data_IF_026147876968
#
_entry.id   IF_026147876968
#
_cell.length_a   1.000
_cell.length_b   1.000
_cell.length_c   1.000
_cell.angle_alpha   90.00
_cell.angle_beta   90.00
_cell.angle_gamma   90.00
#
_symmetry.space_group_name_H-M   'P 1'
#
loop_
_entity.id
_entity.type
_entity.pdbx_description
1 polymer ?
#
# COMPACT_ATOMS: atom_id res chain seq x y z
N UNK A 1 27.45 -34.62 -2.24
CA UNK A 1 27.07 -33.48 -2.52
C UNK A 1 25.83 -33.29 -2.91
N UNK A 2 24.67 -33.33 -2.65
CA UNK A 2 23.58 -32.58 -4.06
C UNK A 2 22.44 -32.67 -2.34
N UNK A 3 22.08 -33.36 -1.42
CA UNK A 3 21.36 -32.86 -0.34
C UNK A 3 21.68 -31.35 0.66
N UNK A 4 22.64 -30.98 0.38
CA UNK A 4 22.72 -29.61 0.95
C UNK A 4 21.97 -28.47 -0.10
N UNK A 5 22.63 -28.84 -1.50
CA UNK A 5 21.69 -28.02 -2.52
C UNK A 5 19.98 -27.81 -2.58
N UNK A 6 19.59 -28.94 -2.51
CA UNK A 6 18.13 -29.20 -2.01
C UNK A 6 17.48 -28.53 -0.59
N UNK A 7 18.38 -28.65 0.13
CA UNK A 7 17.79 -28.00 1.19
C UNK A 7 17.80 -26.38 1.03
N UNK A 8 18.99 -26.17 0.35
CA UNK A 8 19.04 -24.69 -0.06
C UNK A 8 17.63 -23.89 -0.42
N UNK A 9 17.65 -24.63 -1.97
CA UNK A 9 16.35 -24.30 -2.66
C UNK A 9 15.34 -24.18 -2.26
N UNK A 10 14.78 -25.28 -1.13
CA UNK A 10 13.58 -25.71 -0.57
C UNK A 10 13.70 -23.99 0.69
N UNK A 11 14.28 -23.66 1.00
CA UNK A 11 14.77 -22.07 1.83
C UNK A 11 14.43 -21.22 1.03
N UNK A 12 15.04 -21.09 0.11
CA UNK A 12 15.24 -19.43 -0.96
C UNK A 12 13.38 -19.97 -1.62
N UNK A 13 12.92 -21.52 -1.94
CA UNK A 13 11.50 -21.17 -2.28
C UNK A 13 10.46 -20.73 -1.06
N UNK A 14 10.94 -21.11 0.09
CA UNK A 14 9.89 -20.77 1.44
C UNK A 14 10.13 -19.39 1.36
N UNK A 15 11.31 -18.80 1.53
CA UNK A 15 11.62 -17.14 1.34
C UNK A 15 10.94 -16.52 0.53
N UNK A 16 11.06 -17.08 -0.87
CA UNK A 16 10.17 -15.74 -1.36
C UNK A 16 8.55 -16.51 -1.70
N UNK A 17 7.76 -17.52 -1.25
CA UNK A 17 6.83 -17.84 -1.17
C UNK A 17 6.05 -16.60 0.04
N UNK A 18 6.69 -16.64 1.19
CA UNK A 18 6.87 -15.82 2.56
C UNK A 18 6.54 -14.62 1.71
N UNK A 19 7.68 -14.09 1.22
CA UNK A 19 7.63 -12.89 0.59
C UNK A 19 6.55 -12.12 -0.26
N UNK A 20 6.05 -13.29 -0.84
CA UNK A 20 5.32 -12.93 -2.29
C UNK A 20 3.77 -12.84 -1.37
N UNK A 21 3.49 -13.46 -0.32
CA UNK A 21 2.28 -13.60 0.65
C UNK A 21 2.29 -12.11 1.43
N UNK A 22 3.19 -11.92 1.67
CA UNK A 22 3.37 -10.41 2.69
C UNK A 22 2.99 -9.50 1.51
N UNK A 23 3.47 -9.60 0.59
CA UNK A 23 3.57 -7.98 -0.45
C UNK A 23 2.14 -8.04 -1.02
N UNK A 24 1.64 -9.48 -1.38
CA UNK A 24 -0.38 -9.35 -1.52
C UNK A 24 -1.01 -9.04 -0.64
N UNK A 25 -0.76 -9.46 0.84
CA UNK A 25 -1.76 -9.07 1.85
C UNK A 25 -1.23 -7.65 2.40
N UNK A 26 -0.30 -7.03 2.03
CA UNK A 26 -0.45 -5.50 2.22
C UNK A 26 -0.59 -4.69 0.68
N UNK A 27 -1.21 -5.19 -0.13
CA UNK A 27 -0.82 -4.19 -1.43
C UNK A 27 -2.48 -3.41 -1.32
N UNK A 28 -3.60 -3.77 -0.39
CA UNK A 28 -4.23 -2.71 -0.24
C UNK A 28 -3.93 -1.69 0.58
N UNK A 29 -2.94 -1.28 0.97
CA UNK A 29 -2.06 -0.26 1.95
C UNK A 29 -2.23 1.05 0.91
N UNK A 30 -1.25 0.42 -0.28
CA UNK A 30 -1.40 1.41 -1.33
C UNK A 30 -2.58 2.22 -1.84
N UNK A 31 -4.18 1.74 -1.94
CA UNK A 31 -5.22 1.97 -2.16
C UNK A 31 -5.42 3.26 -1.02
N UNK A 32 -5.67 3.09 0.31
CA UNK A 32 -5.33 4.11 1.47
C UNK A 32 -4.48 5.45 1.11
N UNK A 33 -3.33 4.87 0.83
CA UNK A 33 -2.37 6.27 0.21
C UNK A 33 -2.50 7.16 -0.71
N UNK A 34 -3.37 6.35 -1.71
CA UNK A 34 -3.56 7.43 -3.10
C UNK A 34 -4.92 8.76 -2.32
N UNK A 35 -5.60 8.42 -1.58
CA UNK A 35 -6.63 9.24 -0.98
C UNK A 35 -6.02 10.36 -0.28
N UNK A 36 -4.67 10.35 0.68
CA UNK A 36 -3.95 10.98 0.79
C UNK A 36 -3.05 12.33 -0.24
N UNK A 37 -2.95 11.35 -1.13
CA UNK A 37 -2.22 12.27 -2.17
C UNK A 37 -2.93 13.16 -3.26
N UNK A 38 -4.45 12.34 -3.40
CA UNK A 38 -5.75 13.53 -4.26
C UNK A 38 -5.92 14.41 -3.46
N UNK A 39 -6.13 14.82 -2.11
CA UNK A 39 -5.95 15.65 -1.28
C UNK A 39 -4.95 16.84 -1.20
N UNK A 40 -3.53 16.25 -0.93
CA UNK A 40 -2.48 17.14 -1.09
C UNK A 40 -2.57 17.66 -3.14
N UNK A 41 -2.72 16.99 -4.04
CA UNK A 41 -2.71 17.38 -5.25
C UNK A 41 -3.47 19.35 -5.09
N UNK A 42 -5.31 18.34 -4.78
CA UNK A 42 -6.34 19.99 -4.41
C UNK A 42 -5.94 20.73 -4.00
N UNK A 43 -5.37 19.91 -2.57
CA UNK A 43 -4.38 21.69 -1.94
C UNK A 43 -3.70 22.62 -2.41
N UNK A 44 -2.70 21.71 -3.39
CA UNK A 44 -2.08 22.47 -4.37
C UNK A 44 -2.72 23.25 -5.32
N UNK A 45 -3.77 22.69 -6.07
CA UNK A 45 -4.44 23.34 -6.88
C UNK A 45 -5.64 24.54 -6.51
N UNK A 46 -5.61 24.29 -4.96
CA UNK A 46 -6.00 26.09 -5.11
C UNK A 46 -7.81 25.25 -4.27
N UNK A 47 -8.03 24.33 -4.35
CA UNK A 47 -9.42 23.52 -4.72
C UNK A 47 -9.44 23.46 -2.44
N UNK A 48 -8.36 23.26 -2.16
CA UNK A 48 -8.37 22.95 -0.74
C UNK A 48 -8.77 21.46 0.11
N UNK A 49 -8.71 21.05 1.18
CA UNK A 49 -8.66 19.77 1.91
C UNK A 49 -10.27 19.19 1.38
N UNK A 50 -10.36 18.90 0.09
CA UNK A 50 -11.16 18.14 0.26
C UNK A 50 -11.04 16.77 -1.06
N UNK A 51 -11.77 15.91 -1.23
CA UNK A 51 -11.80 14.94 -1.95
C UNK A 51 -12.00 15.08 -3.57
N UNK A 52 -13.16 15.59 -3.61
CA UNK A 52 -14.34 16.01 -4.94
C UNK A 52 -14.36 17.63 -4.51
N UNK A 53 -13.64 18.29 -5.22
CA UNK A 53 -13.95 19.88 -5.37
C UNK A 53 -15.60 19.96 -5.61
N UNK A 54 -16.19 21.05 -4.96
CA UNK A 54 -17.69 21.28 -4.55
C UNK A 54 -18.34 20.19 -4.07
N UNK A 55 -18.03 19.47 -3.75
CA UNK A 55 -18.56 18.57 -2.82
C UNK A 55 -18.13 18.45 -1.31
N UNK A 56 -19.07 18.36 -0.52
CA UNK A 56 -18.96 18.53 0.72
C UNK A 56 -19.13 17.09 1.47
N UNK A 57 -18.29 16.16 0.97
CA UNK A 57 -17.52 15.29 1.73
C UNK A 57 -16.38 15.05 2.76
N UNK A 58 -16.73 14.49 4.09
CA UNK A 58 -15.53 14.43 4.68
C UNK A 58 -14.91 12.86 4.41
N UNK A 59 -13.93 12.76 3.61
CA UNK A 59 -13.47 11.62 2.84
C UNK A 59 -12.34 11.09 3.53
N UNK A 60 -11.99 11.29 4.26
CA UNK A 60 -11.11 10.37 5.33
C UNK A 60 -11.68 10.08 6.75
N UNK A 61 -11.54 8.63 7.26
CA UNK A 61 -11.93 8.15 8.05
C UNK A 61 -10.93 8.81 9.58
N UNK A 62 -9.87 9.13 9.30
CA UNK A 62 -8.70 9.46 10.21
C UNK A 62 -8.04 11.33 10.19
N UNK A 63 -8.36 12.31 10.54
CA UNK A 63 -8.69 13.39 10.72
C UNK A 63 -7.10 13.21 11.47
N UNK A 64 -6.99 12.49 12.44
CA UNK A 64 -6.10 12.86 13.30
C UNK A 64 -5.16 11.80 13.96
N UNK A 65 -4.94 10.89 12.48
CA UNK A 65 -3.99 10.16 12.98
C UNK A 65 -2.67 10.04 11.95
#
# INVERSE_FOLDING_TARGET
>A
MTTWARVQGGVWLAVFVAACFWLLANAWVADDVYITFRYCDNVLDGHGPVYNPGERSEGYTHFLW
#
